data_IF_961751922124
#
_entry.id   IF_961751922124
#
_cell.length_a   1.000
_cell.length_b   1.000
_cell.length_c   1.000
_cell.angle_alpha   90.00
_cell.angle_beta   90.00
_cell.angle_gamma   90.00
#
_symmetry.space_group_name_H-M   'P 1'
#
loop_
_entity.id
_entity.type
_entity.pdbx_description
1 polymer ?
#
# COMPACT_ATOMS: atom_id res chain seq x y z
N UNK A 1 48.29 39.17 -33.70
CA UNK A 1 46.39 39.37 -33.19
C UNK A 1 46.49 37.84 -33.16
N UNK A 2 46.17 36.85 -31.77
CA UNK A 2 45.79 36.04 -31.62
C UNK A 2 45.17 35.88 -30.83
N UNK A 3 43.45 35.62 -31.42
CA UNK A 3 42.46 35.03 -31.14
C UNK A 3 42.37 33.67 -29.83
N UNK A 4 42.63 33.83 -28.92
CA UNK A 4 42.21 32.80 -27.75
C UNK A 4 40.53 32.54 -28.19
N UNK A 5 40.64 31.22 -28.89
CA UNK A 5 39.19 30.21 -28.74
C UNK A 5 39.26 29.61 -27.86
N UNK A 6 38.75 30.30 -26.77
CA UNK A 6 37.82 29.11 -25.58
C UNK A 6 37.29 28.20 -25.61
N UNK A 7 37.74 26.82 -25.89
CA UNK A 7 37.28 25.51 -26.50
C UNK A 7 35.62 25.44 -26.09
N UNK A 8 34.33 25.20 -26.50
CA UNK A 8 33.31 24.61 -26.38
C UNK A 8 33.01 23.51 -25.44
N UNK A 9 33.63 23.20 -25.13
CA UNK A 9 33.89 22.12 -24.64
C UNK A 9 34.44 22.48 -23.02
N UNK A 10 34.67 23.47 -22.66
CA UNK A 10 35.36 24.27 -21.04
C UNK A 10 33.84 24.88 -20.57
N UNK A 11 33.39 25.29 -21.68
CA UNK A 11 31.99 26.44 -21.15
C UNK A 11 30.73 25.33 -20.81
N UNK A 12 30.67 23.57 -21.60
CA UNK A 12 29.93 22.92 -21.01
C UNK A 12 29.75 21.94 -19.87
N UNK A 13 31.68 21.87 -19.50
CA UNK A 13 31.86 21.61 -18.37
C UNK A 13 31.25 21.75 -16.86
N UNK A 14 31.50 23.43 -17.41
CA UNK A 14 31.46 24.59 -16.22
C UNK A 14 29.84 24.39 -16.19
N UNK A 15 29.50 24.75 -17.08
CA UNK A 15 27.24 24.75 -16.87
C UNK A 15 26.71 23.65 -16.52
N UNK A 16 27.63 22.56 -16.71
CA UNK A 16 26.97 21.31 -16.08
C UNK A 16 27.61 21.32 -14.79
N UNK A 17 28.85 21.57 -14.35
CA UNK A 17 29.02 21.45 -12.78
C UNK A 17 28.61 22.65 -11.99
N UNK A 18 27.95 23.50 -12.19
CA UNK A 18 26.92 24.45 -11.97
C UNK A 18 25.72 23.76 -11.74
N UNK A 19 24.97 23.27 -12.56
CA UNK A 19 23.90 22.76 -12.54
C UNK A 19 23.92 21.47 -11.67
N UNK A 20 24.91 20.90 -11.22
CA UNK A 20 25.25 19.85 -10.86
C UNK A 20 25.51 20.24 -9.16
N UNK A 21 26.18 21.09 -8.97
CA UNK A 21 26.27 22.27 -7.76
C UNK A 21 24.86 23.20 -7.04
N UNK A 22 24.29 23.28 -7.87
CA UNK A 22 22.56 24.20 -8.13
C UNK A 22 21.56 23.21 -7.26
N UNK A 23 21.84 21.84 -7.97
CA UNK A 23 20.89 20.32 -7.83
C UNK A 23 21.06 19.95 -5.86
N UNK A 24 21.90 19.74 -6.31
CA UNK A 24 22.51 19.41 -5.04
C UNK A 24 22.41 20.08 -3.49
N UNK A 25 22.87 21.75 -4.09
CA UNK A 25 22.71 22.52 -3.28
C UNK A 25 20.99 23.19 -2.55
N UNK A 26 20.25 22.59 -3.96
CA UNK A 26 18.70 22.63 -3.73
C UNK A 26 18.29 21.56 -2.50
N UNK A 27 18.84 20.56 -2.76
CA UNK A 27 18.91 19.04 -2.35
C UNK A 27 19.19 19.20 -0.70
N UNK A 28 20.27 19.88 -0.42
CA UNK A 28 20.48 19.95 0.77
C UNK A 28 19.67 21.06 1.90
N UNK A 29 19.48 22.22 0.68
CA UNK A 29 18.21 22.97 1.58
C UNK A 29 16.70 22.42 1.96
N UNK A 30 16.76 21.32 0.90
CA UNK A 30 15.43 20.88 1.28
C UNK A 30 15.69 19.68 2.34
N UNK A 31 16.28 19.37 2.55
CA UNK A 31 16.42 18.61 3.56
C UNK A 31 16.74 19.32 4.92
N UNK A 32 16.94 20.12 5.15
CA UNK A 32 17.73 20.65 5.99
C UNK A 32 15.76 21.34 6.73
N UNK A 33 15.47 21.81 5.83
CA UNK A 33 13.85 22.73 6.02
C UNK A 33 13.19 21.39 6.51
N UNK A 34 13.18 20.20 5.75
CA UNK A 34 12.15 18.71 6.27
C UNK A 34 12.70 18.10 7.44
N UNK A 35 14.14 18.48 7.43
CA UNK A 35 14.72 18.33 9.40
C UNK A 35 13.97 18.69 10.59
N UNK A 36 14.18 20.39 9.82
CA UNK A 36 13.55 21.06 10.90
C UNK A 36 12.12 21.32 11.60
N UNK A 37 11.32 21.05 10.11
CA UNK A 37 9.47 20.90 10.02
C UNK A 37 9.81 19.67 10.86
N UNK A 38 10.17 18.61 10.89
CA UNK A 38 9.81 17.16 11.55
C UNK A 38 10.30 17.67 13.03
N UNK A 39 11.20 17.95 13.35
CA UNK A 39 11.69 18.34 14.78
C UNK A 39 10.62 19.03 15.10
N UNK A 40 9.65 19.92 14.38
CA UNK A 40 8.72 20.74 14.91
C UNK A 40 7.80 20.21 15.21
N UNK A 41 7.53 18.69 14.94
CA UNK A 41 6.74 18.16 15.13
C UNK A 41 5.88 17.71 13.95
N UNK A 42 5.81 18.12 12.57
CA UNK A 42 5.13 18.01 11.42
C UNK A 42 5.12 16.30 11.26
N UNK A 43 3.75 16.14 10.85
CA UNK A 43 4.07 14.62 10.72
C UNK A 43 4.06 14.12 9.71
N UNK A 44 4.08 14.99 8.77
CA UNK A 44 4.31 14.25 6.99
C UNK A 44 5.61 14.60 6.94
N UNK A 45 6.58 15.84 7.54
CA UNK A 45 8.06 15.79 7.21
C UNK A 45 8.75 14.62 8.34
N UNK A 46 8.10 14.37 9.20
CA UNK A 46 8.22 12.68 10.23
C UNK A 46 8.31 11.42 9.31
N UNK A 47 7.33 11.13 7.99
CA UNK A 47 7.23 10.35 7.54
C UNK A 47 7.94 10.23 6.20
N UNK A 48 8.24 11.47 6.02
CA UNK A 48 8.89 11.67 4.70
C UNK A 48 11.01 11.03 4.95
N UNK A 49 11.47 11.54 6.21
CA UNK A 49 12.58 11.23 6.88
C UNK A 49 12.41 10.23 7.38
N UNK A 50 11.55 9.44 7.98
CA UNK A 50 11.12 7.84 8.13
C UNK A 50 11.38 7.54 6.88
N UNK A 51 11.09 7.52 6.11
CA UNK A 51 11.11 7.14 4.24
C UNK A 51 12.33 7.69 3.60
N UNK A 52 13.32 8.32 4.08
CA UNK A 52 14.44 8.89 3.23
C UNK A 52 15.57 7.65 4.13
N UNK A 53 15.45 7.30 5.75
CA UNK A 53 16.26 6.55 6.55
C UNK A 53 15.63 4.86 5.56
N UNK A 54 14.65 4.45 5.71
CA UNK A 54 14.18 3.38 5.45
C UNK A 54 14.82 3.01 3.53
N UNK A 55 15.10 3.87 3.05
CA UNK A 55 15.49 4.07 1.36
C UNK A 55 16.86 4.30 1.16
N UNK A 56 17.28 4.96 2.12
CA UNK A 56 19.00 5.25 1.90
C UNK A 56 18.54 6.79 0.73
N UNK A 57 17.61 7.32 0.94
CA UNK A 57 17.64 8.60 0.17
C UNK A 57 18.20 9.67 0.24
N UNK A 58 19.43 10.38 0.02
CA UNK A 58 20.56 11.15 0.82
C UNK A 58 20.90 10.52 1.95
N UNK A 59 20.32 9.76 2.55
CA UNK A 59 21.13 9.57 3.87
C UNK A 59 21.47 8.13 3.94
N UNK A 60 22.04 7.06 4.72
CA UNK A 60 22.63 5.93 4.46
C UNK A 60 21.11 5.59 5.27
N UNK A 61 21.18 4.31 4.32
CA UNK A 61 20.27 3.31 5.04
C UNK A 61 20.08 3.05 6.27
N UNK A 62 18.81 3.01 7.16
CA UNK A 62 18.81 2.89 8.69
C UNK A 62 17.76 2.70 9.03
N UNK A 63 17.23 1.29 9.21
CA UNK A 63 15.87 0.87 9.32
C UNK A 63 15.35 1.50 10.83
N UNK A 64 16.34 1.49 12.19
CA UNK A 64 16.28 1.78 13.14
C UNK A 64 15.68 2.96 13.60
N UNK A 65 16.49 4.13 12.69
CA UNK A 65 16.20 5.57 12.33
C UNK A 65 14.90 5.66 11.89
N UNK A 66 14.82 4.84 10.71
CA UNK A 66 13.37 4.86 9.87
C UNK A 66 12.17 4.59 10.92
N UNK A 67 12.32 3.80 11.77
CA UNK A 67 11.75 3.37 13.20
C UNK A 67 11.40 4.25 14.25
N UNK A 68 11.85 4.87 14.26
CA UNK A 68 12.29 6.23 15.40
C UNK A 68 11.02 7.57 14.65
N UNK A 69 11.69 8.16 13.66
CA UNK A 69 10.66 8.94 12.75
C UNK A 69 9.21 8.33 12.63
N UNK A 70 9.01 7.08 12.10
CA UNK A 70 7.89 6.41 11.80
C UNK A 70 7.00 6.48 12.74
N UNK A 71 7.74 5.96 13.70
CA UNK A 71 6.74 6.11 15.34
C UNK A 71 6.06 7.71 15.91
N UNK A 72 6.97 8.63 15.46
CA UNK A 72 7.02 10.18 15.73
C UNK A 72 5.67 10.53 15.00
N UNK A 73 5.56 10.16 13.65
CA UNK A 73 4.89 10.28 12.59
C UNK A 73 3.38 9.60 13.03
N UNK A 74 3.39 7.83 13.49
CA UNK A 74 2.18 7.41 13.74
C UNK A 74 1.40 7.83 15.01
N UNK A 75 2.18 8.51 15.70
CA UNK A 75 1.76 8.65 17.37
C UNK A 75 1.10 9.97 16.95
N UNK A 76 1.26 10.93 15.92
CA UNK A 76 0.71 11.85 15.76
C UNK A 76 -0.51 11.94 14.79
N UNK A 77 -0.90 10.63 14.13
CA UNK A 77 -1.97 9.98 13.52
C UNK A 77 -1.70 9.59 11.97
N UNK A 78 -0.15 9.63 11.24
CA UNK A 78 -0.05 9.55 10.11
C UNK A 78 -0.36 8.23 9.82
N UNK A 79 -1.07 7.66 8.66
CA UNK A 79 -1.96 6.34 8.42
C UNK A 79 -0.80 5.71 7.89
N UNK A 80 0.13 6.64 7.43
CA UNK A 80 1.15 5.63 6.28
C UNK A 80 2.43 5.37 7.07
N UNK A 81 3.01 5.88 8.23
CA UNK A 81 3.55 5.73 9.11
C UNK A 81 3.24 4.98 10.32
N UNK A 82 1.86 4.74 10.28
CA UNK A 82 1.26 3.93 11.18
C UNK A 82 1.43 2.20 10.12
N UNK A 83 1.00 2.26 9.66
CA UNK A 83 1.35 1.46 8.28
C UNK A 83 2.80 0.92 8.10
N UNK A 84 3.99 1.83 8.26
CA UNK A 84 4.57 1.38 8.09
C UNK A 84 5.47 0.47 9.05
N UNK A 85 5.54 1.49 10.38
CA UNK A 85 6.21 0.71 11.47
C UNK A 85 5.11 -0.51 12.26
N UNK A 86 3.67 -0.75 11.41
CA UNK A 86 3.21 -1.89 12.13
C UNK A 86 4.45 -3.22 10.90
N UNK A 87 4.66 -3.02 9.59
CA UNK A 87 5.30 -3.84 8.68
C UNK A 87 6.78 -4.22 9.50
N UNK A 88 7.11 -2.25 10.30
CA UNK A 88 8.57 -3.05 10.65
C UNK A 88 8.57 -3.78 12.00
N UNK A 89 7.55 -3.24 12.98
CA UNK A 89 7.33 -4.84 13.88
C UNK A 89 6.95 -6.08 13.55
N UNK A 90 6.28 -6.27 12.86
CA UNK A 90 5.96 -7.50 11.56
C UNK A 90 7.11 -8.27 11.31
N UNK A 91 8.26 -7.60 10.82
CA UNK A 91 9.51 -8.04 10.79
C UNK A 91 10.40 -7.95 11.45
N UNK A 92 10.81 -7.37 12.45
CA UNK A 92 11.47 -7.25 13.21
C UNK A 92 12.93 -5.42 12.15
N UNK A 93 12.14 -5.37 11.78
CA UNK A 93 12.99 -4.09 10.80
C UNK A 93 13.37 -2.69 11.50
N UNK A 94 14.73 -2.72 12.18
CA UNK A 94 15.40 -1.41 12.65
C UNK A 94 14.46 -1.56 13.98
N UNK A 95 13.36 -2.63 14.69
CA UNK A 95 12.80 -2.50 16.08
C UNK A 95 12.89 -4.25 16.36
N UNK A 96 12.68 -5.22 17.46
CA UNK A 96 12.39 -6.27 17.77
C UNK A 96 11.19 -6.67 17.35
N UNK A 97 10.53 -7.85 16.25
CA UNK A 97 9.60 -8.54 16.05
C UNK A 97 8.52 -8.87 16.81
N UNK A 98 7.74 -7.82 16.74
CA UNK A 98 6.52 -7.78 17.77
C UNK A 98 5.22 -8.27 17.04
N UNK A 99 4.63 -9.10 16.32
CA UNK A 99 3.56 -9.16 15.79
C UNK A 99 2.15 -8.87 16.35
N UNK A 100 1.97 -8.54 17.10
CA UNK A 100 1.01 -8.21 18.45
C UNK A 100 1.26 -6.76 18.26
N UNK A 101 2.44 -5.65 18.49
CA UNK A 101 2.40 -4.46 18.18
C UNK A 101 1.81 -3.94 16.68
N UNK A 102 2.83 -4.87 15.86
CA UNK A 102 2.34 -4.66 14.65
C UNK A 102 0.72 -4.80 13.79
N UNK A 103 -0.19 -5.55 14.63
CA UNK A 103 -1.72 -5.60 14.30
C UNK A 103 -2.30 -4.11 15.29
N UNK A 104 -1.74 -3.71 16.33
CA UNK A 104 -1.59 -2.11 16.97
C UNK A 104 -1.80 -1.10 15.97
N UNK A 105 -0.96 -1.31 15.54
CA UNK A 105 -0.43 -0.21 14.74
C UNK A 105 -1.24 -0.52 12.90
N UNK A 106 -1.39 -1.61 12.75
CA UNK A 106 -2.45 -2.04 11.32
C UNK A 106 -3.60 -1.53 11.58
N UNK A 107 -4.50 -1.99 12.96
CA UNK A 107 -5.26 -1.55 13.23
C UNK A 107 -5.68 0.17 12.93
N UNK A 108 -4.35 0.64 13.99
CA UNK A 108 -5.34 2.83 13.69
C UNK A 108 -4.76 2.85 12.38
N UNK A 109 -4.08 2.86 11.56
CA UNK A 109 -4.00 3.07 10.12
C UNK A 109 -5.10 2.13 9.08
N UNK A 110 -5.69 1.14 9.54
CA UNK A 110 -6.95 0.61 9.02
C UNK A 110 -7.98 1.27 9.32
N UNK A 111 -8.90 1.99 10.74
CA UNK A 111 -9.63 2.80 11.24
C UNK A 111 -9.40 3.82 10.47
N UNK A 112 -8.39 4.42 10.01
CA UNK A 112 -8.50 5.76 9.08
C UNK A 112 -8.50 5.65 7.43
N UNK A 113 -8.63 4.09 7.21
CA UNK A 113 -9.51 3.68 5.79
C UNK A 113 -8.00 3.26 4.79
N UNK A 114 -7.13 2.76 5.16
CA UNK A 114 -5.54 2.83 4.56
C UNK A 114 -5.80 1.64 4.24
N UNK A 115 -5.78 1.03 2.47
CA UNK A 115 -6.76 -0.11 2.34
C UNK A 115 -5.17 -1.31 2.39
N UNK A 116 -4.18 -0.99 2.39
CA UNK A 116 -3.02 -1.72 2.84
C UNK A 116 -2.91 -2.25 4.10
N UNK A 117 -3.52 -1.62 5.15
CA UNK A 117 -3.31 -1.55 6.40
C UNK A 117 -4.85 -2.69 6.95
N UNK A 118 -5.82 -2.58 6.31
CA UNK A 118 -7.02 -3.09 6.32
C UNK A 118 -6.65 -4.42 5.58
N UNK A 119 -6.34 -4.74 4.58
CA UNK A 119 -5.43 -5.83 4.19
C UNK A 119 -5.19 -6.67 5.08
N UNK A 120 -3.63 -6.51 5.28
CA UNK A 120 -2.89 -6.47 6.33
C UNK A 120 -3.33 -6.99 7.44
N UNK A 121 -4.55 -6.29 8.26
CA UNK A 121 -5.06 -6.87 9.28
C UNK A 121 -6.31 -8.10 9.54
N UNK A 122 -6.71 -8.01 7.60
CA UNK A 122 -7.66 -9.19 7.43
C UNK A 122 -6.48 -10.46 7.34
N UNK A 123 -5.57 -10.58 7.39
CA UNK A 123 -4.47 -11.50 7.00
C UNK A 123 -4.24 -12.18 8.41
N UNK A 124 -3.61 -10.82 9.34
CA UNK A 124 -3.77 -11.15 10.77
C UNK A 124 -5.11 -11.99 11.65
N UNK A 125 -5.94 -11.63 11.49
CA UNK A 125 -7.20 -12.63 11.95
C UNK A 125 -7.42 -14.03 11.46
N UNK A 126 -7.54 -13.85 10.09
CA UNK A 126 -7.56 -15.15 9.39
C UNK A 126 -6.22 -15.82 9.62
N UNK A 127 -5.08 -15.74 10.13
CA UNK A 127 -3.82 -17.06 10.14
C UNK A 127 -4.27 -16.58 12.45
N UNK A 128 -4.86 -15.72 12.62
CA UNK A 128 -4.30 -15.73 14.49
C UNK A 128 -2.89 -15.36 14.28
N UNK A 129 -2.38 -14.31 13.23
CA UNK A 129 -1.14 -13.74 13.84
C UNK A 129 -1.15 -12.46 14.80
N UNK A 130 -0.33 -12.40 15.97
CA UNK A 130 -0.73 -11.20 16.88
C UNK A 130 -2.38 -11.00 17.71
N UNK A 131 -3.43 -11.75 17.11
CA UNK A 131 -4.53 -11.64 17.74
C UNK A 131 -5.45 -12.67 18.00
N UNK A 132 -6.28 -13.47 18.26
CA UNK A 132 -6.98 -14.49 17.72
C UNK A 132 -7.32 -14.59 16.69
N UNK A 133 -7.41 -16.19 16.19
CA UNK A 133 -8.18 -15.54 14.96
C UNK A 133 -9.65 -15.78 14.70
N UNK A 134 -10.02 -14.77 13.77
CA UNK A 134 -11.03 -14.41 13.77
C UNK A 134 -11.69 -14.31 12.26
N UNK A 135 -12.49 -15.54 11.72
CA UNK A 135 -12.64 -15.34 10.32
C UNK A 135 -13.73 -14.28 9.86
N UNK A 136 -14.36 -14.08 11.03
CA UNK A 136 -15.14 -12.73 10.79
C UNK A 136 -15.06 -10.73 10.38
N UNK A 137 -14.44 -11.01 11.66
CA UNK A 137 -13.12 -9.85 11.65
C UNK A 137 -12.43 -10.04 10.34
N UNK A 138 -11.37 -10.98 10.01
CA UNK A 138 -10.61 -10.88 8.38
C UNK A 138 -11.69 -10.70 7.07
N UNK A 139 -12.77 -11.07 7.49
CA UNK A 139 -14.11 -10.88 6.18
C UNK A 139 -13.86 -9.46 6.08
N UNK A 140 -14.28 -8.77 7.27
CA UNK A 140 -14.89 -7.47 7.42
C UNK A 140 -13.69 -6.66 6.69
N UNK A 141 -12.54 -6.99 7.30
CA UNK A 141 -11.28 -5.97 6.90
C UNK A 141 -10.79 -6.10 5.27
N UNK A 142 -10.86 -7.58 4.87
CA UNK A 142 -10.83 -8.00 3.20
C UNK A 142 -11.63 -7.10 2.56
N UNK A 143 -13.11 -6.86 3.14
CA UNK A 143 -14.19 -6.29 2.42
C UNK A 143 -13.76 -4.49 2.76
N UNK A 144 -13.45 -3.98 3.57
CA UNK A 144 -13.37 -3.04 3.38
C UNK A 144 -12.20 -2.28 2.55
N UNK A 145 -10.75 -3.10 2.44
CA UNK A 145 -10.31 -3.00 1.23
C UNK A 145 -10.28 -3.25 0.04
N UNK A 146 -11.02 -4.41 0.13
CA UNK A 146 -11.69 -4.57 -1.73
C UNK A 146 -12.71 -3.50 -1.72
N UNK A 147 -13.32 -2.45 -0.93
CA UNK A 147 -14.31 -1.38 -1.80
C UNK A 147 -13.67 -0.49 -1.88
N UNK A 148 -11.90 -0.37 -1.50
CA UNK A 148 -11.82 0.89 -2.25
C UNK A 148 -10.31 0.26 -3.49
N UNK A 149 -10.97 -0.78 -4.11
CA UNK A 149 -10.35 -1.60 -4.85
C UNK A 149 -8.82 -2.71 -4.64
N UNK A 150 -8.66 -2.90 -3.44
CA UNK A 150 -7.30 -3.77 -3.45
C UNK A 150 -7.62 -4.66 -3.74
N UNK A 151 -6.83 -5.56 -4.73
CA UNK A 151 -7.04 -6.84 -5.60
C UNK A 151 -6.65 -7.74 -5.28
N UNK A 152 -5.82 -7.64 -4.46
CA UNK A 152 -5.55 -8.77 -3.65
C UNK A 152 -6.51 -9.16 -2.48
N UNK A 153 -7.54 -8.35 -1.64
CA UNK A 153 -8.82 -8.50 -1.26
C UNK A 153 -10.01 -9.02 -2.16
N UNK A 154 -9.88 -8.15 -3.05
CA UNK A 154 -11.15 -8.98 -3.97
C UNK A 154 -10.81 -10.26 -4.55
N UNK A 155 -9.73 -10.64 -5.02
CA UNK A 155 -9.31 -12.06 -5.02
C UNK A 155 -9.99 -13.16 -3.83
N UNK A 156 -8.84 -12.42 -2.73
CA UNK A 156 -9.27 -13.33 -1.65
C UNK A 156 -10.78 -13.65 -0.89
N UNK A 157 -11.31 -12.48 -1.29
CA UNK A 157 -13.13 -12.64 -1.60
C UNK A 157 -13.78 -13.45 -2.21
N UNK A 158 -13.03 -13.37 -3.40
CA UNK A 158 -13.53 -14.45 -4.36
C UNK A 158 -13.25 -15.37 -4.02
N UNK A 159 -12.44 -16.14 -3.78
CA UNK A 159 -11.65 -16.98 -3.21
C UNK A 159 -12.56 -17.87 -2.20
N UNK A 160 -12.67 -17.00 -1.20
CA UNK A 160 -13.61 -17.47 0.08
C UNK A 160 -15.06 -17.77 0.11
N UNK A 161 -15.48 -16.99 -1.18
CA UNK A 161 -17.05 -17.61 -1.68
C UNK A 161 -16.56 -18.69 -2.06
N UNK A 162 -15.76 -19.13 -3.41
CA UNK A 162 -15.74 -20.06 -4.11
C UNK A 162 -15.54 -21.27 -3.31
N UNK A 163 -14.82 -21.26 -1.80
CA UNK A 163 -14.47 -22.42 -1.63
C UNK A 163 -15.39 -22.26 -0.11
N UNK A 164 -15.87 -21.84 -0.02
CA UNK A 164 -17.10 -22.16 1.18
C UNK A 164 -16.26 -21.57 2.38
N UNK A 165 -15.09 -21.46 2.89
CA UNK A 165 -13.70 -21.21 3.59
C UNK A 165 -13.93 -20.02 4.19
N UNK A 166 -14.12 -19.57 5.36
CA UNK A 166 -14.54 -18.74 6.45
C UNK A 166 -15.43 -17.82 6.40
N UNK A 167 -16.62 -18.02 5.32
CA UNK A 167 -17.26 -17.73 4.47
C UNK A 167 -18.59 -18.74 4.01
N UNK A 168 -20.10 -18.39 3.91
CA UNK A 168 -20.69 -19.60 3.19
C UNK A 168 -20.31 -19.72 2.03
N UNK A 169 -20.22 -20.89 1.02
CA UNK A 169 -20.20 -20.90 -0.45
C UNK A 169 -21.45 -19.62 -1.07
N UNK A 170 -20.59 -19.18 -1.99
CA UNK A 170 -21.58 -18.34 -2.42
C UNK A 170 -20.90 -18.31 -3.92
N UNK A 171 -20.96 -18.91 -4.75
CA UNK A 171 -20.62 -18.75 -6.60
C UNK A 171 -20.96 -17.06 -7.23
N UNK A 172 -22.15 -16.70 -6.75
CA UNK A 172 -22.70 -15.14 -7.32
C UNK A 172 -21.73 -14.41 -6.75
N UNK A 173 -21.43 -14.44 -5.44
CA UNK A 173 -20.49 -13.55 -4.78
C UNK A 173 -18.99 -13.41 -5.04
N UNK A 174 -18.71 -15.08 -5.21
CA UNK A 174 -17.65 -15.08 -5.99
C UNK A 174 -17.11 -14.75 -7.24
N UNK A 175 -18.29 -15.06 -8.16
CA UNK A 175 -17.97 -14.46 -9.40
C UNK A 175 -17.92 -12.94 -9.54
N UNK A 176 -18.82 -12.03 -8.56
CA UNK A 176 -18.67 -10.36 -8.30
C UNK A 176 -17.62 -10.27 -8.06
N UNK A 177 -16.69 -10.66 -7.07
CA UNK A 177 -15.50 -10.17 -6.25
C UNK A 177 -13.80 -10.48 -7.30
N UNK A 178 -14.06 -11.96 -7.97
CA UNK A 178 -13.25 -11.97 -9.01
C UNK A 178 -13.67 -11.42 -10.22
N UNK A 179 -14.48 -10.83 -10.76
CA UNK A 179 -14.96 -9.84 -11.80
C UNK A 179 -14.53 -8.53 -11.65
N UNK A 180 -14.60 -8.08 -9.96
CA UNK A 180 -13.89 -6.81 -9.64
C UNK A 180 -12.13 -6.84 -9.54
N UNK A 181 -12.14 -8.14 -9.21
CA UNK A 181 -10.49 -8.16 -9.23
C UNK A 181 -9.80 -7.79 -10.82
N UNK A 182 -10.57 -8.56 -11.57
CA UNK A 182 -10.25 -8.63 -12.86
C UNK A 182 -10.42 -6.97 -13.65
N UNK A 183 -11.11 -6.61 -13.56
CA UNK A 183 -11.94 -4.71 -13.96
C UNK A 183 -10.47 -3.97 -13.35
N UNK A 184 -9.48 -4.07 -12.49
CA UNK A 184 -8.41 -3.57 -11.85
C UNK A 184 -7.17 -3.88 -12.02
N UNK A 185 -6.91 -5.39 -12.11
CA UNK A 185 -5.58 -5.80 -12.08
C UNK A 185 -4.99 -6.10 -13.66
N UNK A 186 -3.89 -5.99 -13.43
CA UNK A 186 -3.07 -5.87 -15.07
C UNK A 186 -2.16 -7.24 -14.99
N UNK A 187 -1.99 -7.31 -16.28
CA UNK A 187 -0.64 -8.54 -16.11
C UNK A 187 -1.39 -9.58 -15.92
N UNK A 188 -0.25 -10.14 -14.74
CA UNK A 188 -0.70 -11.80 -14.29
C UNK A 188 -1.63 -11.74 -13.65
N UNK A 189 -1.91 -10.76 -12.74
CA UNK A 189 -3.06 -10.32 -11.75
C UNK A 189 -4.58 -10.70 -11.97
N UNK A 190 -4.22 -10.18 -13.68
CA UNK A 190 -5.70 -9.95 -14.43
C UNK A 190 -5.65 -11.13 -14.78
N UNK A 191 -4.92 -11.61 -15.24
CA UNK A 191 -4.95 -13.52 -16.01
C UNK A 191 -5.79 -13.84 -15.12
N UNK A 192 -4.96 -14.32 -13.43
CA UNK A 192 -5.28 -15.44 -12.84
C UNK A 192 -6.34 -15.11 -12.05
N UNK A 193 -6.96 -13.32 -12.43
CA UNK A 193 -8.21 -12.82 -11.66
C UNK A 193 -9.71 -13.23 -12.58
N UNK A 194 -9.60 -13.44 -13.97
CA UNK A 194 -10.02 -13.61 -15.03
C UNK A 194 -10.40 -15.17 -15.44
N UNK A 195 -9.80 -15.76 -15.75
CA UNK A 195 -9.30 -17.51 -15.24
C UNK A 195 -10.14 -17.54 -13.98
N UNK A 196 -9.99 -17.58 -12.76
CA UNK A 196 -10.75 -17.88 -11.98
C UNK A 196 -12.28 -17.29 -11.91
N UNK A 197 -12.51 -16.06 -12.42
CA UNK A 197 -14.07 -15.75 -12.84
C UNK A 197 -14.94 -16.82 -13.86
N UNK A 198 -14.02 -16.90 -14.99
CA UNK A 198 -14.26 -18.16 -15.80
C UNK A 198 -14.86 -19.26 -15.34
N UNK A 199 -13.82 -19.67 -14.69
CA UNK A 199 -13.78 -21.34 -13.86
C UNK A 199 -15.79 -20.89 -12.89
N UNK A 200 -15.70 -19.95 -12.25
CA UNK A 200 -17.09 -19.50 -11.32
C UNK A 200 -18.21 -19.69 -12.23
N UNK A 201 -18.07 -18.80 -13.37
CA UNK A 201 -19.04 -19.09 -14.65
C UNK A 201 -19.45 -20.32 -14.63
N UNK A 202 -18.60 -21.00 -14.64
CA UNK A 202 -19.11 -22.43 -14.95
C UNK A 202 -20.03 -23.16 -14.10
N UNK A 203 -19.98 -22.79 -12.91
CA UNK A 203 -20.74 -23.34 -11.35
C UNK A 203 -22.19 -23.03 -11.42
N UNK A 204 -22.55 -21.51 -12.40
CA UNK A 204 -23.78 -20.73 -12.14
C UNK A 204 -24.80 -21.13 -12.99
N UNK A 205 -26.12 -21.53 -13.13
CA UNK A 205 -26.81 -21.15 -13.91
C UNK A 205 -27.01 -19.65 -14.94
N UNK A 206 -27.51 -19.64 -15.77
CA UNK A 206 -27.76 -18.64 -16.76
C UNK A 206 -28.10 -17.45 -16.16
N UNK A 207 -29.57 -17.26 -15.46
CA UNK A 207 -29.94 -16.32 -14.44
C UNK A 207 -29.25 -16.01 -12.91
N UNK A 208 -28.32 -16.89 -12.22
CA UNK A 208 -26.98 -16.05 -11.56
C UNK A 208 -26.72 -15.83 -12.28
N UNK A 209 -25.96 -16.25 -13.35
CA UNK A 209 -24.47 -15.27 -14.02
C UNK A 209 -24.50 -13.93 -13.93
N UNK A 210 -26.33 -13.76 -14.67
CA UNK A 210 -26.69 -12.90 -15.15
C UNK A 210 -27.36 -11.73 -13.94
N UNK A 211 -27.34 -12.63 -12.67
CA UNK A 211 -27.78 -11.57 -11.35
C UNK A 211 -26.43 -11.20 -11.13
N UNK A 212 -25.47 -11.83 -11.06
CA UNK A 212 -23.47 -11.67 -10.62
C UNK A 212 -22.95 -10.45 -11.08
N UNK A 213 -23.63 -10.50 -13.01
CA UNK A 213 -23.08 -10.04 -13.88
C UNK A 213 -23.86 -8.01 -13.51
N UNK A 214 -25.27 -8.70 -12.79
CA UNK A 214 -25.79 -7.18 -12.42
C UNK A 214 -25.11 -6.38 -11.01
N UNK A 215 -24.82 -7.28 -10.36
CA UNK A 215 -24.43 -7.22 -9.16
C UNK A 215 -22.72 -6.43 -9.71
N UNK A 216 -22.05 -6.61 -10.62
CA UNK A 216 -21.07 -5.68 -11.27
C UNK A 216 -21.19 -4.86 -11.22
N UNK A 217 -22.34 -4.37 -12.75
CA UNK A 217 -22.27 -3.43 -13.21
C UNK A 217 -23.27 -2.35 -11.83
N UNK A 218 -24.08 -2.49 -11.08
CA UNK A 218 -24.54 -1.86 -10.34
C UNK A 218 -23.03 -0.84 -9.23
N UNK A 219 -22.67 -2.12 -9.03
CA UNK A 219 -21.23 -1.72 -8.08
C UNK A 219 -20.33 -0.75 -8.72
N UNK A 220 -20.04 -1.34 -10.06
CA UNK A 220 -18.93 -0.41 -11.00
C UNK A 220 -19.63 1.32 -11.18
N UNK A 221 -20.77 1.24 -11.27
CA UNK A 221 -21.81 2.28 -11.34
C UNK A 221 -21.88 3.11 -10.35
N UNK A 222 -21.89 2.67 -9.03
CA UNK A 222 -22.22 3.52 -7.55
C UNK A 222 -20.46 3.76 -7.17
N UNK A 223 -19.31 3.53 -7.76
CA UNK A 223 -17.64 3.34 -7.19
C UNK A 223 -17.18 4.23 -8.72
N UNK A 224 -17.59 4.50 -9.48
CA UNK A 224 -17.08 5.61 -10.77
C UNK A 224 -17.44 6.97 -10.71
N UNK A 225 -17.89 7.78 -9.57
CA UNK A 225 -18.21 8.81 -9.38
C UNK A 225 -17.50 9.58 -8.13
N UNK A 226 -16.70 8.23 -7.71
CA UNK A 226 -15.51 9.14 -6.93
C UNK A 226 -13.80 9.35 -7.75
#
# INVERSE_FOLDING_TARGET
MSEAQGSPSRVILLAAAILTLLATASLSVDSKTLRKQAEAGDANAQFDIGAMYENGSGVKQDYAEAAKWYRKAAERGDARAQYNLGIMNQNGWGVPQDVTEAVKWYRKAAMQGAASAQYNLGFMYLNGQGVPQDYAEAAKWYRKAAEQGDVDSLRILGLAYYLGKWVPQDFVRSYFWFSLAASRASGDEYRQASQAKDRVAKELTPGKLEEARRMVREWEKSHSRK
#
